data_IF_855547188607
#
_entry.id   IF_855547188607
#
_cell.length_a   1.000
_cell.length_b   1.000
_cell.length_c   1.000
_cell.angle_alpha   90.00
_cell.angle_beta   90.00
_cell.angle_gamma   90.00
#
_symmetry.space_group_name_H-M   'P 1'
#
loop_
_entity.id
_entity.type
_entity.pdbx_description
1 polymer ?
#
# COMPACT_ATOMS: atom_id res chain seq x y z
N UNK A 1 -0.94 26.24 -11.30
CA UNK A 1 0.81 26.23 -10.98
C UNK A 1 0.92 25.12 -11.46
N UNK A 2 1.72 25.49 -12.62
CA UNK A 2 2.73 24.47 -13.16
C UNK A 2 3.85 24.58 -12.48
N UNK A 3 4.22 23.20 -11.91
CA UNK A 3 5.40 22.98 -10.88
C UNK A 3 7.03 23.20 -12.06
N UNK A 4 8.13 22.99 -11.52
CA UNK A 4 9.31 23.18 -11.83
C UNK A 4 9.86 22.33 -13.10
N UNK A 5 8.96 21.41 -13.15
CA UNK A 5 9.27 20.33 -14.55
C UNK A 5 10.33 19.60 -13.79
N UNK A 6 10.83 19.16 -12.68
CA UNK A 6 11.24 17.85 -12.20
C UNK A 6 10.34 16.52 -12.35
N UNK A 7 8.89 16.63 -11.84
CA UNK A 7 8.41 15.23 -12.17
C UNK A 7 7.19 15.53 -13.47
N UNK A 8 7.49 14.44 -14.56
CA UNK A 8 7.06 14.36 -15.96
C UNK A 8 5.19 14.89 -15.70
N UNK A 9 4.60 14.12 -14.93
CA UNK A 9 3.40 14.82 -15.01
C UNK A 9 2.66 14.53 -13.57
N UNK A 10 1.61 15.15 -13.44
CA UNK A 10 0.88 14.81 -12.29
C UNK A 10 0.31 13.38 -11.35
N UNK A 11 0.49 12.81 -12.61
CA UNK A 11 -0.35 11.20 -12.48
C UNK A 11 1.14 10.28 -11.83
N UNK A 12 2.18 10.47 -12.38
CA UNK A 12 3.76 10.43 -10.94
C UNK A 12 3.31 10.96 -9.99
N UNK A 13 3.03 12.61 -10.19
CA UNK A 13 3.11 13.38 -8.70
C UNK A 13 2.40 12.91 -7.94
N UNK A 14 1.26 12.51 -8.09
CA UNK A 14 0.58 12.17 -7.47
C UNK A 14 0.38 10.22 -6.74
N UNK A 15 0.98 9.63 -7.42
CA UNK A 15 1.41 8.39 -7.20
C UNK A 15 2.73 8.13 -6.01
N UNK A 16 3.87 9.33 -6.26
CA UNK A 16 4.83 9.73 -5.43
C UNK A 16 4.34 10.33 -4.17
N UNK A 17 3.42 11.15 -4.12
CA UNK A 17 2.76 11.78 -3.11
C UNK A 17 1.95 10.78 -2.41
N UNK A 18 1.39 9.53 -2.66
CA UNK A 18 0.32 8.49 -2.33
C UNK A 18 1.57 7.87 -1.40
N UNK A 19 2.50 6.98 -2.20
CA UNK A 19 4.11 6.60 -1.80
C UNK A 19 4.07 6.66 -0.72
N UNK A 20 4.83 8.14 -0.43
CA UNK A 20 4.97 8.45 0.80
C UNK A 20 4.22 8.89 1.71
N UNK A 21 2.61 8.99 1.74
CA UNK A 21 1.98 8.79 2.73
C UNK A 21 1.94 7.41 3.40
N UNK A 22 1.66 6.22 1.93
CA UNK A 22 2.13 5.18 2.64
C UNK A 22 3.11 4.78 3.59
N UNK A 23 4.41 5.13 3.01
CA UNK A 23 5.25 4.57 3.37
C UNK A 23 5.47 4.73 4.95
N UNK A 24 5.03 6.60 5.37
CA UNK A 24 5.49 7.14 6.68
C UNK A 24 4.22 6.57 7.16
N UNK A 25 3.49 6.47 7.01
CA UNK A 25 2.19 5.93 7.81
C UNK A 25 1.84 4.67 8.49
N UNK A 26 3.15 3.65 7.70
CA UNK A 26 3.67 2.46 8.02
C UNK A 26 4.63 2.02 9.42
N UNK A 27 5.34 3.11 9.34
CA UNK A 27 6.09 3.40 10.47
C UNK A 27 7.84 3.77 9.70
N UNK A 28 7.92 4.10 8.32
CA UNK A 28 9.34 4.27 7.72
C UNK A 28 9.57 6.19 8.30
N UNK A 29 10.35 6.21 8.85
CA UNK A 29 11.24 7.83 9.08
C UNK A 29 11.17 8.56 7.94
N UNK A 30 10.76 9.39 7.97
CA UNK A 30 10.80 10.54 7.07
C UNK A 30 11.91 11.19 6.75
N UNK A 31 13.13 11.30 7.83
CA UNK A 31 14.50 11.99 7.74
C UNK A 31 15.28 10.50 6.84
N UNK A 32 14.95 9.73 7.22
CA UNK A 32 15.35 8.42 5.88
C UNK A 32 14.77 7.89 4.68
N UNK A 33 14.03 8.50 4.19
CA UNK A 33 13.19 8.35 3.12
C UNK A 33 13.44 9.20 1.75
N UNK A 34 13.58 9.17 0.68
CA UNK A 34 13.64 9.58 -0.55
C UNK A 34 13.20 8.99 -1.53
N UNK A 35 13.18 9.87 -3.00
CA UNK A 35 12.59 9.72 -4.12
C UNK A 35 13.90 9.93 -4.75
N UNK A 36 14.69 8.69 -5.69
CA UNK A 36 15.29 9.15 -6.91
C UNK A 36 14.96 8.78 -7.92
N UNK A 37 14.75 9.97 -8.94
CA UNK A 37 14.78 9.60 -10.24
C UNK A 37 15.76 8.28 -11.01
N UNK A 38 15.68 7.80 -11.77
CA UNK A 38 15.97 7.17 -12.86
C UNK A 38 17.18 8.19 -13.95
N UNK A 39 18.48 7.40 -13.88
CA UNK A 39 19.16 8.35 -14.33
C UNK A 39 19.18 7.91 -16.47
N UNK A 40 19.16 8.56 -17.33
CA UNK A 40 19.23 7.61 -18.83
C UNK A 40 19.42 6.73 -19.36
N UNK A 41 20.82 6.06 -17.99
CA UNK A 41 21.48 4.69 -18.62
C UNK A 41 21.11 3.70 -17.62
N UNK A 42 20.01 4.05 -16.79
CA UNK A 42 19.53 3.08 -15.55
C UNK A 42 17.89 2.81 -16.20
N UNK A 43 17.69 3.88 -17.00
CA UNK A 43 16.12 3.96 -17.12
C UNK A 43 15.84 2.55 -18.14
N UNK A 44 14.67 1.90 -17.90
CA UNK A 44 14.62 0.52 -18.94
C UNK A 44 14.48 0.84 -20.41
N UNK A 45 14.77 0.16 -20.80
CA UNK A 45 14.12 0.98 -22.61
C UNK A 45 12.88 0.85 -22.82
N UNK A 46 11.61 1.08 -21.91
CA UNK A 46 9.96 1.28 -22.22
C UNK A 46 9.78 2.01 -21.42
N UNK A 47 10.66 2.58 -20.16
CA UNK A 47 9.99 4.07 -19.63
C UNK A 47 10.08 5.16 -20.04
N UNK A 48 9.45 6.09 -19.94
CA UNK A 48 9.34 7.26 -19.85
C UNK A 48 9.88 8.33 -18.67
N UNK A 49 9.41 8.22 -17.48
CA UNK A 49 10.11 8.84 -16.42
C UNK A 49 10.40 7.54 -15.54
N UNK A 50 11.22 7.24 -14.29
CA UNK A 50 11.23 6.58 -13.47
C UNK A 50 11.42 6.98 -11.68
N UNK A 51 10.47 6.59 -10.85
CA UNK A 51 10.93 7.22 -9.43
C UNK A 51 11.19 6.07 -8.30
N UNK A 52 12.61 6.13 -7.66
CA UNK A 52 12.31 4.64 -7.10
C UNK A 52 11.98 5.52 -5.68
N UNK A 53 11.07 5.12 -4.74
CA UNK A 53 11.51 5.10 -3.10
C UNK A 53 12.28 4.64 -2.78
N UNK A 54 13.54 5.20 -2.20
CA UNK A 54 14.46 4.49 -1.79
C UNK A 54 14.72 5.09 -0.15
N UNK A 55 14.67 3.96 1.10
CA UNK A 55 14.81 4.26 2.74
C UNK A 55 16.48 3.84 2.86
N UNK A 56 16.86 4.89 3.84
CA UNK A 56 18.41 4.38 4.30
C UNK A 56 18.21 3.51 5.74
N UNK A 57 18.99 2.20 5.44
CA UNK A 57 19.31 1.31 6.19
C UNK A 57 20.70 1.09 6.91
N UNK A 58 21.02 0.09 7.33
CA UNK A 58 22.37 -0.15 7.46
C UNK A 58 23.16 -1.00 6.32
N UNK A 59 22.41 -1.11 5.19
CA UNK A 59 22.71 -1.72 3.98
C UNK A 59 22.75 -0.31 3.17
N UNK A 60 22.88 0.73 3.63
CA UNK A 60 22.73 2.34 2.87
C UNK A 60 20.89 2.12 2.49
N UNK A 61 21.52 3.40 1.35
CA UNK A 61 20.06 3.22 0.51
C UNK A 61 19.79 2.18 -0.37
N UNK A 62 18.63 1.61 0.16
CA UNK A 62 18.05 0.77 -0.69
C UNK A 62 16.20 1.30 -1.59
N UNK A 63 16.52 0.58 -2.39
CA UNK A 63 14.42 0.95 -2.98
C UNK A 63 14.36 -0.30 -2.30
N UNK A 64 12.58 0.61 -2.21
CA UNK A 64 11.82 -0.47 -1.61
C UNK A 64 10.05 -0.48 -2.29
N UNK A 65 10.42 0.82 -3.06
CA UNK A 65 9.06 1.18 -4.25
C UNK A 65 9.22 1.68 -5.55
N UNK A 66 9.26 0.99 -6.49
CA UNK A 66 9.96 1.61 -7.62
C UNK A 66 8.43 2.05 -8.48
N UNK A 67 8.52 3.00 -9.23
CA UNK A 67 7.55 4.26 -9.80
C UNK A 67 7.51 4.60 -10.89
N UNK A 68 7.22 3.59 -12.41
CA UNK A 68 7.71 3.82 -13.89
C UNK A 68 6.82 3.99 -14.56
N UNK A 69 6.73 4.98 -15.38
CA UNK A 69 6.16 4.97 -16.74
C UNK A 69 6.09 4.30 -17.75
N UNK A 70 5.78 3.52 -17.66
CA UNK A 70 6.05 2.27 -18.93
C UNK A 70 5.80 2.25 -20.43
N UNK A 71 4.73 3.78 -20.17
CA UNK A 71 3.97 3.70 -21.41
C UNK A 71 2.67 2.85 -21.49
N UNK A 72 3.01 2.24 -23.20
CA UNK A 72 2.06 1.36 -23.89
C UNK A 72 2.93 0.22 -24.06
N UNK A 73 3.99 -0.22 -23.54
CA UNK A 73 5.02 -1.34 -23.87
C UNK A 73 4.16 -2.49 -23.85
N UNK A 74 4.15 -2.98 -22.75
CA UNK A 74 3.31 -4.02 -22.39
C UNK A 74 2.01 -4.47 -23.47
N UNK A 75 1.50 -3.77 -23.20
CA UNK A 75 0.56 -3.79 -24.45
C UNK A 75 0.52 -3.80 -25.26
N UNK A 76 1.24 -2.92 -26.03
CA UNK A 76 1.69 -3.68 -27.53
C UNK A 76 2.38 -4.42 -28.16
N UNK A 77 3.42 -4.97 -27.00
CA UNK A 77 3.88 -6.33 -27.03
C UNK A 77 3.20 -7.25 -26.50
N UNK A 78 2.08 -7.48 -25.95
CA UNK A 78 1.38 -8.72 -25.70
C UNK A 78 0.13 -8.87 -26.53
N UNK A 79 0.01 -7.46 -27.72
CA UNK A 79 -1.06 -7.91 -28.49
C UNK A 79 -0.75 -8.09 -29.53
N UNK A 80 0.90 -7.35 -29.96
CA UNK A 80 1.39 -8.09 -31.20
C UNK A 80 1.72 -9.27 -31.17
N UNK A 81 2.38 -10.26 -29.84
CA UNK A 81 2.73 -11.47 -29.43
C UNK A 81 1.30 -12.46 -30.00
N UNK A 82 -0.01 -12.59 -29.18
CA UNK A 82 -1.03 -13.03 -29.32
C UNK A 82 -1.95 -12.62 -30.64
N UNK A 83 -2.13 -11.09 -31.22
CA UNK A 83 -2.66 -11.09 -32.29
C UNK A 83 -4.07 -11.05 -31.96
N UNK A 84 -4.14 -10.45 -30.55
CA UNK A 84 -5.25 -9.94 -29.95
C UNK A 84 -5.58 -8.34 -29.70
N UNK A 85 -5.82 -7.57 -29.78
CA UNK A 85 -5.94 -6.29 -30.13
C UNK A 85 -6.64 -5.98 -28.63
N UNK A 86 -5.62 -4.68 -27.67
CA UNK A 86 -5.59 -4.54 -26.04
C UNK A 86 -5.69 -3.13 -25.70
N UNK A 87 -6.71 -2.75 -26.43
CA UNK A 87 -6.99 -1.31 -26.86
C UNK A 87 -8.49 -0.87 -26.02
N UNK A 88 -8.51 0.54 -25.77
CA UNK A 88 -10.03 1.42 -25.08
C UNK A 88 -10.36 2.13 -26.23
N UNK A 89 -11.84 2.13 -26.31
CA UNK A 89 -12.58 3.30 -27.25
C UNK A 89 -12.92 4.26 -26.37
N UNK A 90 -12.48 5.56 -26.80
CA UNK A 90 -12.95 6.69 -26.80
C UNK A 90 -13.87 7.30 -27.40
N UNK A 91 -14.95 8.14 -27.10
CA UNK A 91 -16.25 8.77 -27.73
C UNK A 91 -15.70 9.57 -28.47
N UNK A 92 -15.97 10.07 -29.64
CA UNK A 92 -15.15 11.18 -30.16
C UNK A 92 -16.27 12.54 -29.49
N UNK A 93 -16.17 13.80 -29.11
CA UNK A 93 -16.68 14.92 -28.61
C UNK A 93 -17.91 15.23 -29.66
N UNK A 94 -17.32 15.45 -30.89
CA UNK A 94 -17.86 15.59 -32.51
C UNK A 94 -17.72 14.24 -33.46
N UNK A 95 -17.90 13.49 -34.61
CA UNK A 95 -17.55 12.84 -35.02
C UNK A 95 -16.91 13.12 -36.43
N UNK A 96 -15.61 12.99 -36.20
CA UNK A 96 -14.67 13.51 -37.14
C UNK A 96 -14.67 12.78 -38.39
N UNK A 97 -15.18 13.30 -39.32
CA UNK A 97 -15.08 12.82 -40.50
C UNK A 97 -13.79 13.07 -41.29
N UNK A 98 -12.66 11.78 -40.85
CA UNK A 98 -11.40 11.95 -41.21
C UNK A 98 -11.21 12.06 -43.03
N UNK A 99 -10.53 12.82 -43.56
CA UNK A 99 -9.73 12.61 -44.87
C UNK A 99 -8.74 12.00 -44.68
N UNK A 100 -8.65 10.64 -44.49
CA UNK A 100 -7.10 10.06 -44.00
C UNK A 100 -6.63 9.35 -45.20
N UNK A 101 -6.05 10.33 -46.27
CA UNK A 101 -4.85 9.36 -47.07
C UNK A 101 -3.52 9.51 -46.36
N UNK A 102 -3.45 8.07 -45.52
CA UNK A 102 -2.19 7.79 -45.09
C UNK A 102 -2.21 6.47 -44.91
N UNK A 103 -3.04 5.27 -45.15
CA UNK A 103 -2.38 4.06 -45.57
C UNK A 103 -4.04 3.45 -46.74
N UNK A 104 -3.41 3.82 -48.20
CA UNK A 104 -4.02 3.09 -49.20
C UNK A 104 -3.72 1.66 -49.14
N UNK A 105 -4.30 0.55 -48.43
CA UNK A 105 -4.30 -0.68 -48.24
C UNK A 105 -4.71 -1.32 -49.41
N UNK A 106 -4.06 -2.18 -50.60
CA UNK A 106 -4.89 -3.34 -51.62
C UNK A 106 -5.53 -3.87 -50.84
N UNK A 107 -7.24 -3.70 -50.91
CA UNK A 107 -8.36 -5.22 -50.67
C UNK A 107 -8.02 -5.81 -51.93
N UNK A 108 -7.28 -7.07 -52.15
CA UNK A 108 -7.02 -7.90 -53.29
C UNK A 108 -8.52 -8.76 -53.21
N UNK A 109 -9.44 -8.91 -54.29
CA UNK A 109 -9.98 -10.23 -54.70
C UNK A 109 -9.26 -11.25 -54.26
N UNK A 110 -9.13 -11.98 -52.99
CA UNK A 110 -8.40 -13.05 -52.89
C UNK A 110 -8.97 -14.33 -53.32
N UNK A 111 -10.51 -14.56 -53.74
CA UNK A 111 -11.05 -15.45 -54.42
C UNK A 111 -10.71 -15.29 -56.08
N UNK A 112 -10.52 -14.31 -56.76
CA UNK A 112 -10.14 -14.16 -57.90
C UNK A 112 -8.37 -14.61 -58.02
N UNK A 113 -7.60 -13.85 -57.19
CA UNK A 113 -6.04 -14.06 -57.39
C UNK A 113 -6.11 -15.47 -56.99
N UNK A 114 -6.59 -15.91 -55.75
CA UNK A 114 -6.47 -17.31 -55.54
C UNK A 114 -6.56 -18.32 -56.46
N UNK A 115 -7.68 -18.03 -57.32
CA UNK A 115 -8.09 -18.67 -58.36
C UNK A 115 -7.11 -19.09 -59.77
N UNK A 116 -6.60 -17.36 -59.61
CA UNK A 116 -5.86 -17.08 -61.31
C UNK A 116 -4.61 -17.43 -61.20
N UNK A 117 -4.17 -17.01 -59.90
CA UNK A 117 -2.28 -17.55 -59.11
C UNK A 117 -1.95 -19.02 -58.96
N UNK A 118 -2.91 -19.67 -57.93
CA UNK A 118 -2.53 -21.02 -57.30
C UNK A 118 -2.21 -20.59 -55.79
N UNK A 119 -0.63 -20.82 -56.04
CA UNK A 119 0.55 -21.47 -55.11
C UNK A 119 1.28 -19.83 -55.15
N UNK A 120 1.74 -19.24 -56.04
CA UNK A 120 1.51 -17.99 -56.09
C UNK A 120 0.97 -16.55 -55.83
N UNK A 121 -0.19 -16.85 -55.14
CA UNK A 121 -1.32 -16.15 -54.50
C UNK A 121 -0.75 -15.28 -53.47
N UNK A 122 -0.42 -16.15 -52.56
CA UNK A 122 0.52 -16.12 -51.30
C UNK A 122 1.49 -14.84 -51.36
N UNK A 123 2.38 -15.19 -52.43
CA UNK A 123 3.66 -14.30 -53.05
C UNK A 123 3.02 -12.90 -53.45
N UNK A 124 1.78 -12.99 -54.35
CA UNK A 124 1.45 -11.67 -54.69
C UNK A 124 0.46 -10.97 -53.60
N UNK A 125 0.17 -11.54 -52.49
CA UNK A 125 -0.59 -10.91 -51.37
C UNK A 125 0.07 -10.28 -50.33
N UNK A 126 1.33 -10.87 -49.94
CA UNK A 126 2.51 -10.71 -49.47
C UNK A 126 2.91 -9.56 -49.76
N UNK A 127 3.19 -9.61 -51.53
CA UNK A 127 4.03 -8.65 -52.06
C UNK A 127 2.77 -6.89 -51.96
N UNK A 128 1.51 -7.22 -52.31
CA UNK A 128 0.93 -6.29 -52.20
C UNK A 128 0.22 -5.74 -50.71
N UNK A 129 0.89 -6.13 -49.72
CA UNK A 129 0.70 -6.02 -48.25
C UNK A 129 2.31 -5.09 -47.73
N UNK A 130 3.02 -4.44 -48.24
CA UNK A 130 4.33 -4.18 -48.39
C UNK A 130 4.92 -2.97 -49.33
N UNK A 131 4.26 -3.01 -50.54
CA UNK A 131 4.39 -1.79 -51.58
C UNK A 131 4.30 -0.60 -51.00
N UNK A 132 4.73 0.21 -50.96
CA UNK A 132 4.56 2.03 -50.27
C UNK A 132 4.46 2.31 -51.44
N UNK A 133 4.18 3.94 -50.82
CA UNK A 133 3.14 5.24 -51.36
C UNK A 133 3.22 5.35 -52.15
N UNK A 134 4.36 5.70 -53.18
CA UNK A 134 5.00 6.19 -54.32
C UNK A 134 4.03 5.49 -55.53
N UNK A 135 4.24 3.72 -55.17
CA UNK A 135 3.03 3.18 -56.43
C UNK A 135 1.69 3.30 -56.05
N UNK A 136 1.27 3.60 -54.85
CA UNK A 136 -0.15 3.81 -54.75
C UNK A 136 -0.71 4.91 -55.53
N UNK A 137 0.18 6.06 -55.44
CA UNK A 137 -0.59 7.39 -56.00
C UNK A 137 -0.97 7.22 -57.42
N UNK A 138 0.20 6.34 -58.12
CA UNK A 138 -0.32 6.31 -59.83
C UNK A 138 -0.86 5.46 -60.12
N UNK A 139 -1.42 4.55 -58.88
CA UNK A 139 -3.07 3.60 -59.45
C UNK A 139 -3.94 4.86 -58.94
N UNK A 140 -4.15 5.26 -57.59
CA UNK A 140 -4.83 6.46 -57.25
C UNK A 140 -5.75 7.17 -58.12
N UNK A 141 -4.39 7.52 -59.26
CA UNK A 141 -4.99 8.36 -59.96
C UNK A 141 -5.92 7.44 -61.19
N UNK A 142 -6.10 6.50 -61.33
CA UNK A 142 -7.06 5.10 -62.24
C UNK A 142 -8.21 4.98 -61.72
N UNK A 143 -8.06 4.94 -59.95
CA UNK A 143 -9.02 5.19 -59.44
C UNK A 143 -10.11 5.94 -58.80
N UNK A 144 -9.61 7.04 -59.38
CA UNK A 144 -10.74 8.67 -59.21
C UNK A 144 -11.98 8.63 -59.73
N UNK A 145 -12.01 7.61 -60.81
CA UNK A 145 -13.46 7.96 -61.76
C UNK A 145 -14.43 7.40 -61.31
N UNK A 146 -14.85 6.63 -59.93
CA UNK A 146 -15.84 6.17 -59.86
C UNK A 146 -16.14 5.84 -58.05
N UNK A 147 -14.80 6.30 -57.12
CA UNK A 147 -15.68 5.75 -55.59
C UNK A 147 -14.64 6.18 -54.89
N UNK A 148 -14.92 7.46 -53.96
CA UNK A 148 -15.18 7.77 -52.50
C UNK A 148 -15.87 7.10 -51.75
N UNK A 149 -15.21 6.68 -50.68
CA UNK A 149 -16.08 6.38 -49.36
C UNK A 149 -15.36 7.03 -48.51
N UNK A 150 -16.30 7.93 -47.48
CA UNK A 150 -16.32 8.37 -46.38
C UNK A 150 -16.52 7.00 -45.06
N UNK A 151 -15.74 7.12 -44.14
CA UNK A 151 -16.25 6.42 -42.92
C UNK A 151 -15.91 6.92 -41.96
N UNK A 152 -17.13 7.47 -41.52
CA UNK A 152 -17.45 8.08 -40.66
C UNK A 152 -17.17 6.74 -38.64
N UNK A 153 -16.17 7.69 -38.09
CA UNK A 153 -16.04 7.07 -36.77
C UNK A 153 -16.61 8.19 -35.45
N UNK A 154 -17.37 7.31 -34.80
CA UNK A 154 -17.93 7.86 -33.72
C UNK A 154 -16.60 7.71 -32.38
N UNK A 155 -16.06 6.89 -32.64
CA UNK A 155 -14.64 6.30 -31.49
C UNK A 155 -13.37 6.59 -32.01
N UNK A 156 -12.73 6.78 -31.13
CA UNK A 156 -10.94 6.70 -31.06
C UNK A 156 -10.69 5.53 -29.96
N UNK A 157 -9.56 4.49 -30.77
CA UNK A 157 -9.31 3.61 -30.22
C UNK A 157 -7.34 3.99 -29.68
N UNK A 158 -7.10 3.49 -28.41
CA UNK A 158 -6.41 4.42 -27.39
C UNK A 158 -5.84 3.27 -27.29
N UNK A 159 -4.17 3.02 -27.14
CA UNK A 159 -3.62 2.54 -25.93
C UNK A 159 -3.33 2.52 -24.77
N UNK A 160 -3.93 2.53 -23.52
CA UNK A 160 -3.62 2.97 -22.38
C UNK A 160 -1.81 2.60 -22.06
N UNK A 161 -1.51 4.14 -21.42
CA UNK A 161 -0.34 4.44 -20.54
C UNK A 161 -0.40 3.86 -19.33
N UNK A 162 0.98 3.00 -18.90
CA UNK A 162 0.05 2.41 -17.23
C UNK A 162 1.30 3.22 -16.64
N UNK A 163 1.47 3.65 -15.65
CA UNK A 163 1.83 3.63 -14.42
C UNK A 163 2.27 2.74 -13.54
N UNK A 164 2.98 2.12 -13.24
CA UNK A 164 3.39 0.96 -12.44
C UNK A 164 4.16 1.18 -11.46
N UNK A 165 3.15 1.89 -9.71
CA UNK A 165 3.89 1.71 -8.55
C UNK A 165 4.30 0.40 -7.71
N UNK A 166 5.41 -0.65 -8.12
CA UNK A 166 5.59 -1.72 -7.43
C UNK A 166 6.27 -1.75 -6.06
N UNK A 167 5.43 -2.10 -5.11
CA UNK A 167 5.87 -2.27 -3.96
C UNK A 167 6.73 -3.75 -3.88
N UNK A 168 8.11 -3.32 -2.92
CA UNK A 168 8.68 -4.12 -2.33
C UNK A 168 7.88 -5.03 -1.01
N UNK A 169 7.15 -5.65 -0.55
CA UNK A 169 6.37 -5.89 1.34
C UNK A 169 7.70 -6.01 1.81
N UNK A 170 8.44 -7.13 1.54
CA UNK A 170 9.76 -7.66 2.52
C UNK A 170 10.87 -6.79 3.11
N UNK A 171 10.85 -5.68 1.82
CA UNK A 171 12.26 -4.54 1.75
C UNK A 171 11.24 -3.39 2.87
N UNK A 172 9.92 -3.16 2.62
CA UNK A 172 9.51 -2.18 3.34
C UNK A 172 9.21 -3.05 4.78
N UNK A 173 9.00 -3.86 5.06
CA UNK A 173 8.94 -5.24 6.12
C UNK A 173 9.83 -4.47 7.11
N UNK A 174 10.97 -4.96 6.57
CA UNK A 174 12.66 -4.42 6.98
C UNK A 174 12.49 -3.44 7.13
N UNK A 175 12.24 -2.31 6.46
CA UNK A 175 12.91 -0.98 6.70
C UNK A 175 12.26 -0.47 7.46
N UNK A 176 10.66 -1.01 8.29
CA UNK A 176 9.84 -0.72 9.09
C UNK A 176 10.75 -1.12 10.65
N UNK A 177 11.42 -2.36 11.03
CA UNK A 177 12.59 -3.09 12.24
C UNK A 177 13.24 -1.99 12.14
N UNK A 178 14.08 -1.98 11.20
CA UNK A 178 15.49 -0.92 11.72
C UNK A 178 14.95 0.19 11.74
N UNK A 179 13.43 1.45 11.41
CA UNK A 179 13.51 1.99 11.73
C UNK A 179 12.78 2.29 12.81
N UNK A 180 12.12 1.61 13.07
CA UNK A 180 11.28 1.00 14.38
C UNK A 180 11.85 0.52 15.73
N UNK A 181 13.15 0.12 15.71
CA UNK A 181 13.97 -0.95 16.82
C UNK A 181 14.43 0.15 17.86
N UNK A 182 14.54 -0.47 18.74
CA UNK A 182 15.14 0.57 20.03
C UNK A 182 15.20 -0.41 21.38
N UNK A 183 16.63 0.01 21.92
CA UNK A 183 16.91 -0.43 22.79
C UNK A 183 16.46 0.40 24.14
N UNK A 184 15.93 -0.11 25.54
CA UNK A 184 15.19 0.39 26.76
C UNK A 184 16.71 1.59 27.69
N UNK A 185 16.89 2.46 27.99
CA UNK A 185 17.88 3.48 28.84
C UNK A 185 17.54 2.27 29.98
N UNK A 186 19.19 2.21 30.25
CA UNK A 186 19.06 1.05 31.72
C UNK A 186 18.93 -0.30 32.02
N UNK A 187 18.40 -0.69 30.45
CA UNK A 187 18.48 -2.28 30.41
C UNK A 187 18.27 -2.76 28.85
N UNK A 188 20.08 -3.09 28.25
CA UNK A 188 20.54 -3.68 27.51
C UNK A 188 19.62 -4.65 26.67
N UNK A 189 18.92 -5.76 27.93
CA UNK A 189 18.41 -6.67 26.96
C UNK A 189 16.67 -6.76 26.54
N UNK A 190 16.09 -5.12 27.27
CA UNK A 190 14.76 -4.96 26.93
C UNK A 190 14.70 -4.04 25.61
N UNK A 191 14.75 -5.24 24.50
CA UNK A 191 14.39 -4.63 23.10
C UNK A 191 12.99 -3.79 22.78
N UNK A 192 12.79 -3.16 22.36
CA UNK A 192 11.32 -2.90 21.47
C UNK A 192 11.21 -2.41 20.29
N UNK A 193 9.45 -2.68 19.19
CA UNK A 193 10.01 -2.13 18.36
C UNK A 193 8.32 -0.82 18.45
N UNK A 194 8.92 0.24 17.86
CA UNK A 194 7.79 1.68 17.55
C UNK A 194 7.03 1.06 16.36
N UNK A 195 5.93 0.17 16.15
CA UNK A 195 5.27 0.10 15.26
C UNK A 195 3.97 0.92 15.45
N UNK A 196 3.75 1.71 14.34
CA UNK A 196 2.91 2.22 14.86
C UNK A 196 1.50 1.63 14.81
N UNK A 197 0.37 1.98 15.79
CA UNK A 197 -0.60 1.49 16.17
C UNK A 197 -1.62 0.95 15.23
N UNK A 198 -1.67 1.36 14.01
CA UNK A 198 -2.55 0.98 13.11
C UNK A 198 -1.51 -0.18 12.15
N UNK A 199 -0.67 -0.47 12.40
CA UNK A 199 0.20 -1.73 11.41
C UNK A 199 1.06 -2.88 12.47
N UNK A 200 0.86 -2.45 14.09
CA UNK A 200 0.94 -3.40 15.15
C UNK A 200 0.86 -4.65 14.84
N UNK A 201 1.67 -5.81 15.26
CA UNK A 201 1.07 -7.38 15.14
C UNK A 201 -0.39 -7.50 15.96
N UNK A 202 -0.22 -7.11 17.29
CA UNK A 202 -1.07 -7.01 18.59
C UNK A 202 -1.12 -5.22 18.64
N UNK A 203 -2.61 -5.50 18.98
CA UNK A 203 -3.01 -3.57 19.23
C UNK A 203 -2.75 -3.64 20.65
N UNK A 204 -3.55 -4.74 21.43
CA UNK A 204 -2.84 -5.06 23.33
C UNK A 204 -2.62 -6.02 23.82
N UNK A 205 -1.96 -6.28 24.60
CA UNK A 205 -1.68 -7.60 26.00
C UNK A 205 -2.43 -7.04 26.76
N UNK A 206 -3.27 -8.17 27.06
CA UNK A 206 -3.85 -8.23 28.56
C UNK A 206 -3.43 -9.39 29.26
N UNK A 207 -2.81 -8.21 30.62
CA UNK A 207 -1.81 -8.55 31.73
C UNK A 207 -2.50 -8.68 32.97
N UNK A 208 -2.58 -9.90 33.70
CA UNK A 208 -2.86 -9.39 35.12
C UNK A 208 -1.91 -9.31 35.73
N UNK A 209 -1.83 -8.95 37.25
CA UNK A 209 -0.65 -8.28 37.40
C UNK A 209 -0.02 -9.42 38.30
N UNK A 210 -0.59 -10.34 38.56
CA UNK A 210 -0.21 -11.98 39.11
C UNK A 210 -0.75 -13.01 38.73
N UNK A 211 -0.26 -14.15 39.09
CA UNK A 211 -1.22 -15.29 39.05
C UNK A 211 -2.76 -15.58 39.74
N UNK A 212 -3.04 -14.29 40.10
CA UNK A 212 -4.12 -14.57 41.65
C UNK A 212 -5.33 -15.24 40.57
N UNK A 213 -6.15 -15.89 41.21
CA UNK A 213 -7.23 -16.48 40.43
C UNK A 213 -8.68 -15.26 39.94
N UNK A 214 -8.41 -14.02 41.49
CA UNK A 214 -9.86 -13.34 40.97
C UNK A 214 -9.17 -12.16 40.14
N UNK A 215 -8.02 -12.17 39.29
CA UNK A 215 -8.08 -11.41 37.87
C UNK A 215 -8.41 -12.46 36.77
N UNK A 216 -8.52 -13.80 37.00
CA UNK A 216 -9.27 -14.26 35.62
C UNK A 216 -10.58 -13.49 35.16
N UNK A 217 -11.77 -13.36 35.69
CA UNK A 217 -12.81 -13.58 35.54
C UNK A 217 -12.95 -11.99 34.51
N UNK A 218 -12.20 -10.77 35.28
CA UNK A 218 -11.51 -9.60 34.10
C UNK A 218 -10.40 -9.97 32.93
N UNK A 219 -10.24 -10.81 32.92
CA UNK A 219 -9.49 -11.25 31.77
C UNK A 219 -10.09 -11.78 30.80
N UNK A 220 -11.16 -12.78 31.31
CA UNK A 220 -11.81 -13.39 30.52
C UNK A 220 -12.42 -12.28 29.95
N UNK A 221 -13.37 -11.53 30.58
CA UNK A 221 -14.06 -10.39 30.04
C UNK A 221 -13.69 -9.46 29.13
N UNK A 222 -12.55 -8.74 29.34
CA UNK A 222 -11.91 -8.12 28.61
C UNK A 222 -11.34 -8.47 27.01
N UNK A 223 -10.90 -10.08 27.15
CA UNK A 223 -10.79 -11.11 26.14
C UNK A 223 -11.77 -10.71 25.23
N UNK A 224 -12.89 -10.96 25.98
CA UNK A 224 -14.19 -11.49 24.34
C UNK A 224 -14.89 -9.87 24.50
N UNK A 225 -14.53 -8.79 25.09
CA UNK A 225 -14.69 -7.58 24.57
C UNK A 225 -13.60 -6.80 23.39
N UNK A 226 -12.81 -7.16 23.72
CA UNK A 226 -11.51 -6.98 22.68
C UNK A 226 -11.83 -7.67 21.17
N UNK A 227 -12.33 -8.94 21.38
CA UNK A 227 -12.90 -9.93 19.99
C UNK A 227 -14.04 -8.54 19.67
N UNK A 228 -14.68 -8.54 20.10
CA UNK A 228 -16.48 -7.86 19.98
C UNK A 228 -15.91 -6.67 19.10
N UNK A 229 -14.78 -6.18 19.56
CA UNK A 229 -14.40 -5.20 19.54
C UNK A 229 -13.44 -4.78 17.59
N UNK A 230 -13.06 -6.05 17.13
CA UNK A 230 -12.44 -6.31 16.14
C UNK A 230 -10.88 -5.94 16.73
N UNK A 231 -10.55 -5.95 17.86
CA UNK A 231 -9.16 -5.72 18.47
C UNK A 231 -7.73 -6.78 18.50
N UNK A 232 -7.12 -6.59 17.49
CA UNK A 232 -5.89 -8.00 17.72
C UNK A 232 -5.29 -8.04 19.34
N UNK A 233 -5.09 -9.16 19.78
CA UNK A 233 -4.50 -8.75 21.07
C UNK A 233 -3.83 -10.17 21.55
N UNK A 234 -3.38 -10.03 23.04
CA UNK A 234 -2.26 -11.24 23.14
C UNK A 234 -2.67 -11.18 24.62
N UNK A 235 -3.19 -12.19 25.53
CA UNK A 235 -3.01 -12.68 26.88
C UNK A 235 -1.83 -13.09 27.31
N UNK A 236 -0.79 -12.75 28.57
CA UNK A 236 0.33 -12.93 29.08
C UNK A 236 -0.07 -13.10 30.40
N UNK A 237 -0.22 -14.08 30.97
CA UNK A 237 -0.64 -14.80 32.24
C UNK A 237 0.26 -15.64 32.35
N UNK A 238 1.44 -16.16 31.70
CA UNK A 238 2.44 -17.06 32.40
C UNK A 238 2.73 -16.04 33.76
N UNK A 239 4.17 -17.29 34.58
CA UNK A 239 4.68 -17.41 35.86
C UNK A 239 5.51 -15.97 35.65
N UNK A 240 5.62 -15.10 35.58
CA UNK A 240 6.70 -13.97 35.71
C UNK A 240 6.39 -12.62 36.53
N UNK A 241 6.91 -11.59 36.98
CA UNK A 241 6.75 -10.32 37.01
C UNK A 241 6.00 -9.33 36.21
N UNK A 242 5.21 -8.63 36.22
CA UNK A 242 4.53 -7.86 35.47
C UNK A 242 5.44 -7.13 34.41
N UNK A 243 6.75 -6.57 35.00
CA UNK A 243 8.05 -6.32 33.99
C UNK A 243 8.45 -6.77 33.01
N UNK A 244 8.89 -8.49 33.52
CA UNK A 244 8.91 -9.43 32.50
C UNK A 244 7.94 -9.81 31.51
N UNK A 245 6.77 -9.59 31.50
CA UNK A 245 5.52 -9.67 31.05
C UNK A 245 5.46 -7.97 29.83
N UNK A 246 5.65 -7.17 30.16
CA UNK A 246 5.81 -5.98 29.91
C UNK A 246 6.78 -6.32 28.82
N UNK A 247 8.45 -6.52 29.38
CA UNK A 247 9.38 -6.68 28.33
C UNK A 247 9.33 -7.73 26.48
N UNK A 248 8.47 -8.86 26.91
CA UNK A 248 7.98 -9.67 26.05
C UNK A 248 7.37 -9.10 25.22
N UNK A 249 6.20 -8.44 25.38
CA UNK A 249 5.13 -7.79 24.72
C UNK A 249 5.82 -6.31 23.97
N UNK A 250 6.56 -6.27 24.84
CA UNK A 250 7.54 -4.77 24.19
C UNK A 250 8.41 -5.24 22.92
N UNK A 251 8.69 -6.27 23.08
CA UNK A 251 10.20 -7.26 22.30
C UNK A 251 9.64 -7.25 21.05
N UNK A 252 8.09 -7.85 21.02
CA UNK A 252 7.36 -8.04 19.54
C UNK A 252 6.44 -6.82 19.59
N UNK A 253 6.62 -5.73 19.68
CA UNK A 253 6.23 -4.11 19.40
C UNK A 253 4.25 -4.63 19.89
N UNK A 254 3.81 -4.65 20.46
CA UNK A 254 2.32 -4.73 20.88
C UNK A 254 2.26 -3.42 21.67
N UNK A 255 1.28 -2.66 20.95
CA UNK A 255 1.37 -0.72 20.64
C UNK A 255 0.74 -1.01 22.30
N UNK A 256 0.03 -1.15 22.84
CA UNK A 256 -0.85 -1.05 24.32
C UNK A 256 -1.12 -2.38 25.20
N UNK A 257 -0.68 -2.09 26.74
CA UNK A 257 -0.78 -3.22 27.37
C UNK A 257 -2.02 -2.59 28.80
N UNK A 258 -2.96 -3.34 28.47
CA UNK A 258 -3.54 -3.58 29.84
C UNK A 258 -3.44 -4.04 31.62
N UNK A 259 -3.24 -3.54 32.22
CA UNK A 259 -2.66 -4.59 33.60
C UNK A 259 -3.94 -4.45 34.50
N UNK A 260 -4.60 -5.69 34.69
CA UNK A 260 -5.55 -6.05 35.46
C UNK A 260 -4.62 -5.93 37.25
N UNK A 261 -4.68 -5.41 37.91
CA UNK A 261 -3.95 -5.53 39.54
C UNK A 261 -5.37 -5.45 40.30
N UNK A 262 -5.15 -5.35 41.96
CA UNK A 262 -6.03 -5.53 42.89
C UNK A 262 -7.15 -4.20 43.09
N UNK A 263 -6.92 -3.38 42.39
CA UNK A 263 -7.93 -2.23 42.85
C UNK A 263 -8.62 -2.47 41.65
N UNK A 264 -8.37 -3.28 40.15
CA UNK A 264 -9.38 -3.98 39.29
C UNK A 264 -10.30 -4.46 40.38
N UNK A 265 -10.31 -5.50 41.24
CA UNK A 265 -10.75 -6.28 41.82
C UNK A 265 -11.43 -5.65 43.24
N UNK A 266 -10.94 -4.55 43.37
CA UNK A 266 -11.69 -4.46 45.21
C UNK A 266 -12.34 -3.02 45.02
N UNK A 267 -11.95 -2.43 44.21
CA UNK A 267 -12.34 -1.16 43.66
C UNK A 267 -13.80 -1.08 42.62
N UNK A 268 -15.01 0.04 42.87
CA UNK A 268 -16.18 0.18 42.21
C UNK A 268 -15.92 1.26 42.18
N UNK A 269 -16.38 2.33 40.69
CA UNK A 269 -16.08 1.00 39.47
C UNK A 269 -14.76 0.33 39.17
N UNK A 270 -15.04 -1.11 38.74
CA UNK A 270 -13.60 -1.62 38.12
C UNK A 270 -12.99 -0.92 36.98
N UNK A 271 -11.92 -0.57 37.42
CA UNK A 271 -10.72 0.33 36.83
C UNK A 271 -9.64 -0.32 36.40
N UNK A 272 -8.55 -0.43 35.06
CA UNK A 272 -7.71 -0.91 35.03
C UNK A 272 -6.70 -0.14 34.31
N UNK A 273 -5.42 -0.46 34.03
CA UNK A 273 -4.53 0.19 33.73
C UNK A 273 -4.01 0.38 32.26
N UNK A 274 -3.80 1.21 31.59
CA UNK A 274 -3.70 1.33 30.58
C UNK A 274 -2.35 1.85 30.33
N UNK A 275 -1.26 1.20 29.18
CA UNK A 275 0.15 1.25 29.25
C UNK A 275 0.19 1.57 27.50
N UNK A 276 0.95 2.70 27.59
CA UNK A 276 1.76 2.91 25.97
C UNK A 276 2.72 2.28 26.05
N UNK A 277 3.48 1.76 24.92
CA UNK A 277 4.26 0.99 24.58
C UNK A 277 6.15 2.27 24.47
N UNK A 278 5.75 3.00 23.82
CA UNK A 278 6.91 4.38 23.86
C UNK A 278 7.02 5.01 24.92
N UNK A 279 6.43 5.09 25.13
CA UNK A 279 6.72 5.91 26.89
C UNK A 279 6.94 5.55 27.91
N UNK A 280 6.03 4.55 28.39
CA UNK A 280 5.91 3.39 28.90
C UNK A 280 4.76 4.43 30.03
N UNK A 281 4.01 5.24 29.59
CA UNK A 281 3.27 5.80 30.81
C UNK A 281 1.80 4.65 30.71
N UNK A 282 1.36 5.40 31.99
CA UNK A 282 -0.30 4.31 32.49
C UNK A 282 -0.96 5.52 32.52
N UNK A 283 -2.43 5.29 32.14
CA UNK A 283 -3.42 5.84 32.30
C UNK A 283 -4.20 5.09 33.19
N UNK A 284 -5.40 5.10 34.02
CA UNK A 284 -6.42 3.78 34.54
C UNK A 284 -8.01 4.66 33.96
N UNK A 285 -8.82 3.54 33.15
CA UNK A 285 -9.51 4.20 32.47
C UNK A 285 -10.71 2.89 33.40
N UNK A 286 -12.04 2.53 33.16
CA UNK A 286 -12.72 1.65 33.24
C UNK A 286 -12.74 0.74 32.46
N UNK A 287 -12.96 -0.64 32.79
CA UNK A 287 -13.01 -1.80 32.24
C UNK A 287 -13.40 -1.91 31.05
N UNK A 288 -14.74 -1.49 30.83
CA UNK A 288 -15.80 -1.45 29.39
C UNK A 288 -15.78 -0.31 29.11
N UNK A 289 -14.04 0.53 29.03
CA UNK A 289 -13.82 1.48 28.22
C UNK A 289 -12.66 0.93 27.35
N UNK A 290 -12.17 0.22 28.12
CA UNK A 290 -10.62 0.41 27.26
C UNK A 290 -10.95 -0.41 26.20
N UNK A 291 -11.51 -1.42 25.09
CA UNK A 291 -11.61 -1.71 24.68
C UNK A 291 -12.02 -0.98 23.06
N UNK A 292 -13.09 -0.25 23.28
CA UNK A 292 -12.54 1.25 22.24
C UNK A 292 -11.95 2.20 22.23
N UNK A 293 -11.43 2.50 23.82
CA UNK A 293 -10.19 3.28 23.23
C UNK A 293 -9.32 2.89 22.57
N UNK A 294 -8.70 1.43 22.76
CA UNK A 294 -7.39 0.40 21.94
C UNK A 294 -8.08 0.49 20.85
N UNK A 295 -9.29 0.28 20.16
CA UNK A 295 -10.04 0.25 18.56
C UNK A 295 -9.75 1.59 18.49
N UNK A 296 -9.61 2.96 19.20
CA UNK A 296 -9.85 4.12 18.36
C UNK A 296 -8.40 4.75 18.49
N UNK A 297 -7.65 4.08 19.22
CA UNK A 297 -5.94 4.33 18.92
C UNK A 297 -5.50 3.04 17.80
N UNK A 298 -6.11 2.22 17.44
CA UNK A 298 -5.63 1.43 16.62
C UNK A 298 -5.84 2.13 15.17
N UNK A 299 -7.06 2.21 15.11
CA UNK A 299 -7.76 2.84 13.78
C UNK A 299 -7.04 4.29 13.27
N UNK A 300 -6.17 5.03 14.45
CA UNK A 300 -5.53 6.21 14.39
C UNK A 300 -6.37 7.43 14.52
N UNK A 301 -7.83 7.03 15.38
CA UNK A 301 -8.81 8.35 15.51
C UNK A 301 -8.56 8.78 16.60
N UNK A 302 -7.66 8.37 17.61
CA UNK A 302 -7.28 9.04 18.84
C UNK A 302 -5.91 9.03 19.01
N UNK A 303 -5.09 9.66 19.56
CA UNK A 303 -3.46 9.83 19.83
C UNK A 303 -3.58 9.58 21.38
N UNK A 304 -2.68 8.90 21.66
CA UNK A 304 -2.24 8.93 23.17
C UNK A 304 -2.21 10.17 23.70
N UNK A 305 -1.70 11.05 23.55
CA UNK A 305 -1.73 12.72 24.09
C UNK A 305 -3.01 12.85 24.31
N UNK A 306 -4.57 12.82 23.79
CA UNK A 306 -5.29 12.97 23.94
C UNK A 306 -5.94 11.61 24.81
N UNK A 307 -5.53 10.83 24.80
CA UNK A 307 -5.73 10.24 25.84
C UNK A 307 -5.50 10.08 27.10
N UNK A 308 -4.47 10.67 27.54
CA UNK A 308 -3.42 11.10 28.57
C UNK A 308 -3.87 12.58 28.95
N UNK A 309 -4.77 12.89 28.02
CA UNK A 309 -5.63 14.81 28.58
C UNK A 309 -6.97 14.17 29.13
N UNK A 310 -7.36 13.06 28.93
CA UNK A 310 -9.03 12.74 28.99
C UNK A 310 -8.64 11.52 29.91
N UNK A 311 -7.94 10.64 30.62
CA UNK A 311 -8.08 9.66 31.61
C UNK A 311 -7.06 10.04 32.50
N UNK A 312 -6.87 10.07 34.02
CA UNK A 312 -5.81 9.73 35.39
C UNK A 312 -5.30 9.59 34.92
N UNK A 313 -3.92 9.62 35.31
CA UNK A 313 -2.39 9.39 35.01
C UNK A 313 -2.52 8.82 36.08
N UNK A 314 -1.79 7.24 36.10
CA UNK A 314 -1.52 6.16 37.18
C UNK A 314 -0.36 6.78 37.49
N UNK A 315 -0.30 6.68 38.98
CA UNK A 315 0.95 7.34 39.93
C UNK A 315 1.26 6.18 40.83
N UNK A 316 0.51 4.70 40.78
CA UNK A 316 0.66 3.85 41.77
C UNK A 316 -1.04 2.89 41.78
N UNK A 317 -1.08 1.73 42.63
CA UNK A 317 -1.81 1.23 42.63
C UNK A 317 -2.07 1.69 44.46
N UNK A 318 -3.17 1.58 44.92
CA UNK A 318 -3.90 1.68 46.13
C UNK A 318 -4.15 0.94 46.73
N UNK A 319 -4.47 -0.30 46.57
CA UNK A 319 -4.73 -1.53 47.00
C UNK A 319 -4.12 -2.62 47.16
N UNK A 320 -3.98 -3.73 48.17
CA UNK A 320 -3.40 -4.95 47.93
C UNK A 320 -4.11 -6.23 48.37
N UNK A 321 -3.33 -7.53 47.91
CA UNK A 321 -3.91 -8.59 48.32
C UNK A 321 -4.43 -8.90 49.76
N UNK A 322 -4.67 -8.06 50.53
CA UNK A 322 -4.70 -8.62 52.07
C UNK A 322 -6.68 -7.49 52.04
N UNK A 323 -7.01 -6.61 51.32
CA UNK A 323 -7.83 -5.89 51.21
C UNK A 323 -9.33 -6.55 50.69
N UNK A 324 -9.38 -7.57 50.46
CA UNK A 324 -10.36 -8.54 50.10
C UNK A 324 -10.73 -9.47 51.07
N UNK A 325 -10.70 -9.39 52.57
CA UNK A 325 -10.78 -9.71 53.69
C UNK A 325 -11.93 -9.50 54.60
N UNK A 326 -12.16 -8.01 54.23
CA UNK A 326 -13.02 -7.15 55.08
C UNK A 326 -14.79 -7.18 54.64
N UNK A 327 -15.72 -8.52 54.27
CA UNK A 327 -16.83 -8.26 54.63
C UNK A 327 -17.03 -9.54 54.68
#
# INVERSE_FOLDING_TARGET
>A
MRGSGVINNSVLGYFIGRIYLYLTKVGIAKDKLRFRQHMDNEMAHYACDCWDAETKTSYGWIEIVGCADRSCFDLKCHARATKVPLVAEKPLKEPISLNFVNVVQFEPNKGAIGKAYKKDAKIAMEYLSVCDECFITEQEQLLSETGEFTIETEVEEVVPNVIEPSFGIGRIMYTIFEHTFHVREGDEQRTYFSFPATVAPYKCSVLPLSQNQEFVPFVRKLSEAMTKNGVSYKVDDSSGSIGRRYARTDEIGVAFGITIDFDTVNKTPHTATLRDRDSMRQIRAEVSELPVIIRDLSNGTLSWAEVESKYPIFEGQETSKKDTVEE
#
